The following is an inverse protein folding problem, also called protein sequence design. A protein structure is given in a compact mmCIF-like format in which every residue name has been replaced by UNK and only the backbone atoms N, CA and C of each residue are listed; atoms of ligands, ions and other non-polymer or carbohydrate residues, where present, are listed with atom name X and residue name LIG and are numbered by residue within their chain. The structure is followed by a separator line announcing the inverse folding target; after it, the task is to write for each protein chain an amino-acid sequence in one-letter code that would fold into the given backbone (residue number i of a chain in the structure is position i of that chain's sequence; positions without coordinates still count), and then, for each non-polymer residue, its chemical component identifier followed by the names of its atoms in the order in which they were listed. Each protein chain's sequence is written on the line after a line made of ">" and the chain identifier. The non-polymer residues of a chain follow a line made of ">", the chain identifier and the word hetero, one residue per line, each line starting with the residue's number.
data_IF_197994449985
#
_entry.id   IF_197994449985
#
_cell.length_a   1.000
_cell.length_b   1.000
_cell.length_c   1.000
_cell.angle_alpha   90.00
_cell.angle_beta   90.00
_cell.angle_gamma   90.00
#
_symmetry.space_group_name_H-M   'P 1'
#
loop_
_entity.id
_entity.type
_entity.pdbx_description
1 polymer ?
#
# COMPACT_ATOMS: atom_id res chain seq x y z
N UNK A 1 11.58 1.03 -17.61
CA UNK A 1 11.64 1.89 -16.67
C UNK A 1 10.77 1.20 -14.86
N UNK A 2 11.85 0.38 -14.67
CA UNK A 2 11.06 -0.08 -13.37
C UNK A 2 10.40 1.15 -12.15
N UNK A 3 9.83 0.63 -11.68
CA UNK A 3 8.53 2.20 -10.58
C UNK A 3 9.99 1.75 -9.74
N UNK A 4 10.26 3.10 -9.39
CA UNK A 4 11.50 2.94 -8.02
C UNK A 4 10.59 2.43 -6.50
N UNK A 5 10.98 1.89 -5.87
CA UNK A 5 10.06 1.36 -4.81
C UNK A 5 11.25 1.89 -3.68
N UNK A 6 11.45 2.17 -2.17
CA UNK A 6 12.24 2.68 -1.34
C UNK A 6 11.43 1.73 -0.18
N UNK A 7 12.07 1.11 0.92
CA UNK A 7 11.65 0.87 2.42
C UNK A 7 11.28 2.05 3.18
N UNK A 8 9.84 2.10 3.72
CA UNK A 8 9.75 3.53 4.68
C UNK A 8 10.01 2.47 5.84
N UNK A 9 10.58 2.78 6.78
CA UNK A 9 10.93 2.08 8.40
C UNK A 9 9.78 2.49 9.37
N UNK A 10 8.74 3.75 9.16
CA UNK A 10 7.69 4.39 9.78
C UNK A 10 6.81 3.62 9.72
N UNK A 11 6.16 3.70 8.07
CA UNK A 11 5.34 2.37 7.66
C UNK A 11 5.54 0.88 7.63
N UNK A 12 6.51 0.41 7.56
CA UNK A 12 6.69 -0.90 7.44
C UNK A 12 6.47 -1.10 6.28
N UNK A 13 6.38 -0.83 4.60
CA UNK A 13 5.83 -1.44 3.79
C UNK A 13 6.97 -0.77 2.92
N UNK A 14 6.99 -1.10 1.66
CA UNK A 14 7.86 -0.68 0.45
C UNK A 14 6.91 0.49 -0.36
N UNK A 15 7.15 1.70 -0.29
CA UNK A 15 6.44 2.98 -1.50
C UNK A 15 6.83 2.53 -2.70
N UNK A 16 6.02 2.56 -3.37
CA UNK A 16 5.81 2.48 -4.79
C UNK A 16 5.47 3.57 -5.44
N UNK A 17 7.01 4.24 -5.83
CA UNK A 17 7.15 5.99 -6.35
C UNK A 17 6.65 5.95 -7.82
N UNK A 18 6.24 6.92 -8.08
CA UNK A 18 5.20 7.01 -9.24
C UNK A 18 4.23 6.85 -9.86
N UNK A 19 3.33 5.43 -8.68
CA UNK A 19 2.16 5.33 -8.66
C UNK A 19 0.88 5.48 -8.13
N UNK A 20 1.35 6.50 -6.70
CA UNK A 20 0.45 7.62 -6.12
C UNK A 20 0.81 6.74 -5.00
N UNK A 21 -0.50 6.66 -3.75
CA UNK A 21 -0.43 5.91 -2.54
C UNK A 21 -0.25 4.29 -2.79
N UNK A 22 0.68 4.05 -3.17
CA UNK A 22 0.58 2.53 -4.06
C UNK A 22 1.88 1.68 -2.36
N UNK A 23 1.51 0.72 -1.58
CA UNK A 23 2.59 0.68 -0.78
C UNK A 23 2.52 -1.38 -0.78
N UNK A 24 3.73 -2.17 -1.12
CA UNK A 24 4.15 -3.30 -0.93
C UNK A 24 4.63 -3.91 0.23
N UNK A 25 4.07 -4.91 0.91
CA UNK A 25 4.29 -5.90 2.18
C UNK A 25 4.32 -6.98 2.01
N UNK A 26 4.69 -7.99 2.09
CA UNK A 26 4.65 -9.20 2.57
C UNK A 26 4.18 -10.15 1.37
N UNK A 27 4.20 -9.42 -0.17
CA UNK A 27 3.40 -10.12 -1.29
C UNK A 27 2.17 -9.88 -1.38
N UNK A 28 1.55 -8.64 -0.45
CA UNK A 28 0.56 -7.33 -0.62
C UNK A 28 0.75 -6.23 -0.82
N UNK A 29 -0.21 -6.14 -1.91
CA UNK A 29 -0.22 -4.62 -2.48
C UNK A 29 -1.30 -3.52 -1.52
N UNK A 30 -1.15 -2.57 -0.98
CA UNK A 30 -2.48 -1.80 -0.19
C UNK A 30 -2.27 -0.12 -0.82
N UNK A 31 -3.55 0.21 -1.82
CA UNK A 31 -3.81 0.98 -2.21
C UNK A 31 -4.52 2.66 -1.44
N UNK A 32 -4.22 3.80 -0.81
CA UNK A 32 -5.08 4.58 -1.13
C UNK A 32 -6.05 5.26 -2.16
N UNK A 33 -7.11 4.92 -1.95
CA UNK A 33 -7.74 5.58 -2.73
C UNK A 33 -9.17 6.93 -2.69
N UNK A 34 -9.22 7.04 -1.75
CA UNK A 34 -10.60 8.20 -0.85
C UNK A 34 -10.82 6.29 0.17
N UNK A 35 -10.11 5.14 0.44
CA UNK A 35 -10.14 3.95 0.95
C UNK A 35 -8.96 3.11 1.38
N UNK A 36 -8.80 2.46 2.11
CA UNK A 36 -8.65 1.57 2.16
C UNK A 36 -8.38 0.29 1.06
N UNK A 37 -7.61 -0.64 0.09
CA UNK A 37 -7.87 -1.47 -0.91
C UNK A 37 -6.62 -2.56 -0.84
N UNK A 38 -7.00 -3.58 -0.78
CA UNK A 38 -5.55 -4.59 -1.18
C UNK A 38 -5.59 -5.36 -2.31
N UNK A 39 -4.65 -6.10 -2.28
CA UNK A 39 -4.78 -6.82 -4.13
C UNK A 39 -3.19 -7.53 -3.80
N UNK A 40 -3.32 -9.14 -4.00
CA UNK A 40 -1.58 -9.79 -4.34
C UNK A 40 -1.14 -10.09 -5.62
N UNK A 41 -1.28 -8.07 -6.45
CA UNK A 41 -1.29 -7.74 -8.02
C UNK A 41 -1.35 -6.22 -7.89
N UNK A 42 -0.16 -5.77 -8.58
CA UNK A 42 -0.05 -4.45 -7.96
C UNK A 42 -0.79 -3.52 -9.22
N UNK A 43 -1.78 -4.35 -10.14
CA UNK A 43 -2.82 -4.11 -11.00
C UNK A 43 -4.35 -3.91 -10.55
N UNK A 44 -4.41 -4.39 -9.15
CA UNK A 44 -5.71 -5.64 -8.92
C UNK A 44 -5.83 -6.80 -8.74
N UNK A 45 -6.71 -7.54 -8.86
CA UNK A 45 -7.98 -6.81 -8.67
C UNK A 45 -7.78 -6.29 -7.37
N UNK A 46 -8.66 -5.28 -6.67
CA UNK A 46 -8.74 -4.47 -5.37
C UNK A 46 -9.39 -4.94 -4.24
N UNK A 47 -9.48 -5.38 -3.25
CA UNK A 47 -9.90 -6.18 -2.65
C UNK A 47 -9.89 -4.77 -1.25
N UNK A 48 -11.28 -3.96 -1.24
CA UNK A 48 -11.63 -2.76 -0.12
C UNK A 48 -11.20 -3.64 1.26
N UNK A 49 -10.63 -2.24 2.26
CA UNK A 49 -10.34 -3.07 3.71
C UNK A 49 -10.27 -1.59 4.31
N UNK A 50 -10.88 -1.47 5.43
CA UNK A 50 -10.22 -0.92 6.83
C UNK A 50 -8.93 -0.52 7.05
N UNK A 51 -8.98 0.34 7.74
CA UNK A 51 -7.42 0.81 8.00
C UNK A 51 -6.59 -0.33 9.43
N UNK A 52 -7.61 -0.91 9.93
CA UNK A 52 -7.25 -2.88 10.56
C UNK A 52 -6.90 -3.87 9.59
N UNK A 53 -6.83 -3.61 8.18
CA UNK A 53 -6.74 -4.50 7.16
C UNK A 53 -5.49 -4.61 6.76
N UNK A 54 -4.69 -3.01 6.92
CA UNK A 54 -3.48 -2.70 6.23
C UNK A 54 -2.54 -2.61 7.77
N UNK A 55 -0.73 -2.51 7.26
CA UNK A 55 -0.25 -2.26 8.21
C UNK A 55 -0.53 -0.88 9.22
N UNK A 56 -0.38 -1.16 10.76
CA UNK A 56 -0.18 -0.34 11.31
C UNK A 56 0.16 1.15 11.33
N UNK A 57 1.04 1.45 10.69
CA UNK A 57 2.13 2.25 9.98
C UNK A 57 1.08 3.17 8.78
N UNK A 58 0.57 2.81 7.71
CA UNK A 58 -0.24 2.88 6.62
C UNK A 58 -1.62 3.56 7.48
N UNK A 59 -2.31 2.63 7.93
CA UNK A 59 -3.53 2.96 9.25
C UNK A 59 -3.69 4.38 9.95
N UNK A 60 -2.59 4.48 10.11
CA UNK A 60 -2.20 5.68 10.85
C UNK A 60 -1.92 6.66 10.09
N UNK A 61 -1.17 6.89 8.51
CA UNK A 61 -1.28 8.04 7.73
C UNK A 61 -2.52 8.11 7.37
N UNK A 62 -3.62 7.40 6.85
CA UNK A 62 -5.09 7.57 6.38
C UNK A 62 -5.80 7.07 7.25
N UNK A 63 -6.58 7.40 8.40
CA UNK A 63 -7.57 7.38 9.01
C UNK A 63 -8.75 6.79 8.01
#
# INVERSE_FOLDING_TARGET
>A
PGAACYWDNTLGVYVLEGRGELYYRERTYYRWDGGWSWSNGADGPWQPTDASGVPAGLGRRHP
#
